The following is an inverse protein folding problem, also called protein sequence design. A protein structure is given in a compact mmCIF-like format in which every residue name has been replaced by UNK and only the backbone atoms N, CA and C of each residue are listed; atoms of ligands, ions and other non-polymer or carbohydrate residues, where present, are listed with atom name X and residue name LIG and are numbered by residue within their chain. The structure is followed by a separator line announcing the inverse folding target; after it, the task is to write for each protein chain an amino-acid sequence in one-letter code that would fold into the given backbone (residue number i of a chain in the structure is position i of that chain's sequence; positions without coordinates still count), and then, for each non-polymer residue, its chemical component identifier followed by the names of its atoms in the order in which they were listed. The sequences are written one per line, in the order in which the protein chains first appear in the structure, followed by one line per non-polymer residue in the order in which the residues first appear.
data_IF_204343376864
#
_entry.id   IF_204343376864
#
_cell.length_a   1.000
_cell.length_b   1.000
_cell.length_c   1.000
_cell.angle_alpha   90.00
_cell.angle_beta   90.00
_cell.angle_gamma   90.00
#
_symmetry.space_group_name_H-M   'P 1'
#
loop_
_entity.id
_entity.type
_entity.pdbx_description
1 polymer ?
#
# COMPACT_ATOMS: atom_id res chain seq x y z
N UNK A 1 -53.31 -9.97 -7.05
CA UNK A 1 -52.80 -9.62 -5.54
C UNK A 1 -51.52 -9.89 -5.82
N UNK A 2 -50.59 -9.02 -6.57
CA UNK A 2 -49.45 -9.19 -7.17
C UNK A 2 -48.28 -8.18 -7.51
N UNK A 3 -48.85 -6.87 -7.10
CA UNK A 3 -48.27 -5.61 -7.13
C UNK A 3 -47.48 -5.59 -6.28
N UNK A 4 -47.71 -5.94 -4.99
CA UNK A 4 -47.32 -5.74 -2.93
C UNK A 4 -46.00 -6.88 -3.20
N UNK A 5 -46.09 -7.96 -3.64
CA UNK A 5 -44.73 -9.12 -3.61
C UNK A 5 -43.90 -7.75 -4.68
N UNK A 6 -43.75 -7.48 -5.72
CA UNK A 6 -43.18 -6.95 -6.37
C UNK A 6 -42.35 -5.52 -6.26
N UNK A 7 -43.28 -5.25 -4.85
CA UNK A 7 -42.58 -4.31 -4.16
C UNK A 7 -41.74 -4.42 -2.90
N UNK A 8 -42.12 -5.86 -2.51
CA UNK A 8 -41.63 -6.07 -1.20
C UNK A 8 -40.15 -6.73 -1.35
N UNK A 9 -39.52 -6.85 -3.06
CA UNK A 9 -38.66 -7.52 -3.12
C UNK A 9 -37.40 -6.76 -3.69
N UNK A 10 -37.89 -4.89 -3.71
CA UNK A 10 -37.29 -4.09 -3.61
C UNK A 10 -36.16 -3.89 -2.14
N UNK A 11 -35.19 -3.81 -2.24
CA UNK A 11 -34.45 -3.43 -0.73
C UNK A 11 -34.82 -1.99 -0.71
N UNK A 12 -35.11 -1.97 0.96
CA UNK A 12 -35.57 -0.83 0.71
C UNK A 12 -34.93 -0.03 2.05
N UNK A 13 -33.58 -0.26 2.04
CA UNK A 13 -32.41 0.61 3.02
C UNK A 13 -31.33 0.03 2.06
N UNK A 14 -30.26 1.17 2.14
CA UNK A 14 -29.04 1.14 1.51
C UNK A 14 -28.04 0.19 2.14
N UNK A 15 -28.19 0.09 3.15
CA UNK A 15 -27.45 -0.65 4.04
C UNK A 15 -27.60 -2.00 4.02
N UNK A 16 -28.76 -2.60 3.89
CA UNK A 16 -29.56 -3.89 2.94
C UNK A 16 -28.71 -4.35 1.87
N UNK A 17 -28.87 -2.93 0.84
CA UNK A 17 -27.93 -3.39 -0.40
C UNK A 17 -26.70 -3.90 -0.31
N UNK A 18 -26.38 -3.31 0.55
CA UNK A 18 -24.48 -3.68 1.27
C UNK A 18 -24.62 -4.70 1.55
N UNK A 19 -24.93 -5.10 2.58
CA UNK A 19 -25.12 -6.76 3.45
C UNK A 19 -24.94 -8.05 2.55
N UNK A 20 -26.49 -7.15 1.13
CA UNK A 20 -26.80 -8.49 0.39
C UNK A 20 -25.89 -8.89 -0.55
N UNK A 21 -25.17 -7.78 -0.99
CA UNK A 21 -23.98 -7.99 -1.86
C UNK A 21 -22.40 -8.54 -1.05
N UNK A 22 -22.40 -8.45 0.43
CA UNK A 22 -21.08 -8.36 0.66
C UNK A 22 -21.42 -9.73 1.33
N UNK A 23 -22.50 -10.44 1.86
CA UNK A 23 -22.58 -11.77 2.44
C UNK A 23 -22.69 -12.94 1.13
N UNK A 24 -23.28 -12.39 -0.58
CA UNK A 24 -23.51 -12.82 -1.52
C UNK A 24 -22.25 -13.33 -2.20
N UNK A 25 -21.20 -12.32 -2.13
CA UNK A 25 -19.91 -12.49 -2.60
C UNK A 25 -18.55 -12.44 -1.91
N UNK A 26 -18.69 -12.54 -0.57
CA UNK A 26 -17.70 -12.26 0.74
C UNK A 26 -16.52 -13.23 0.03
N UNK A 27 -16.36 -14.44 -0.58
CA UNK A 27 -15.35 -15.31 -1.07
C UNK A 27 -14.70 -14.35 -1.73
N UNK A 28 -15.17 -13.99 -2.88
CA UNK A 28 -14.44 -13.47 -4.36
C UNK A 28 -13.89 -12.02 -3.65
N UNK A 29 -14.83 -11.13 -2.76
CA UNK A 29 -13.88 -10.51 -1.74
C UNK A 29 -12.35 -10.41 -1.08
N UNK A 30 -12.35 -11.69 -1.07
CA UNK A 30 -11.40 -12.15 0.25
C UNK A 30 -10.00 -12.72 -0.51
N UNK A 31 -10.57 -13.55 -2.15
CA UNK A 31 -9.32 -13.26 -3.09
C UNK A 31 -9.01 -12.28 -3.65
N UNK A 32 -9.57 -11.13 -3.68
CA UNK A 32 -9.10 -9.98 -4.41
C UNK A 32 -8.49 -9.33 -3.19
N UNK A 33 -8.79 -9.25 -2.08
CA UNK A 33 -7.82 -8.99 -0.95
C UNK A 33 -6.47 -9.78 -0.86
N UNK A 34 -6.19 -10.59 -1.02
CA UNK A 34 -5.00 -11.44 -1.10
C UNK A 34 -4.14 -10.91 -2.26
N UNK A 35 -5.02 -11.23 -3.97
CA UNK A 35 -4.42 -10.63 -4.84
C UNK A 35 -3.82 -9.15 -4.87
N UNK A 36 -4.45 -8.17 -4.32
CA UNK A 36 -4.21 -6.78 -3.98
C UNK A 36 -2.65 -7.46 -2.83
N UNK A 37 -2.78 -7.98 -1.99
CA UNK A 37 -1.81 -7.89 -1.02
C UNK A 37 -0.59 -8.62 -1.63
N UNK A 38 -0.29 -8.99 -2.18
CA UNK A 38 0.73 -9.93 -3.13
C UNK A 38 1.28 -8.64 -4.05
N UNK A 39 0.81 -7.58 -4.17
CA UNK A 39 1.17 -6.13 -4.94
C UNK A 39 2.05 -5.15 -4.28
N UNK A 40 1.53 -5.78 -2.69
CA UNK A 40 2.01 -4.89 -1.36
C UNK A 40 3.45 -5.51 -0.46
N UNK A 41 3.73 -6.92 -1.32
CA UNK A 41 4.45 -7.30 -0.51
C UNK A 41 6.13 -6.55 -0.86
N UNK A 42 6.17 -6.09 -2.28
CA UNK A 42 7.42 -5.63 -2.18
C UNK A 42 7.44 -4.47 -1.73
N UNK A 43 6.53 -3.71 -1.46
CA UNK A 43 6.34 -2.15 0.14
C UNK A 43 6.81 -2.80 1.04
N UNK A 44 6.31 -3.54 1.59
CA UNK A 44 6.96 -4.47 3.08
C UNK A 44 8.06 -4.91 3.19
N UNK A 45 8.86 -5.45 1.87
CA UNK A 45 9.96 -5.87 1.95
C UNK A 45 11.18 -4.65 1.98
N UNK A 46 10.86 -3.33 1.09
CA UNK A 46 11.96 -2.09 1.19
C UNK A 46 11.94 -1.77 2.08
N UNK A 47 10.60 -1.71 3.19
CA UNK A 47 10.55 -1.14 4.39
C UNK A 47 11.44 -2.06 5.72
N UNK A 48 11.50 -3.27 5.53
CA UNK A 48 12.09 -4.27 6.42
C UNK A 48 13.58 -4.20 6.05
N UNK A 49 13.89 -3.93 4.93
CA UNK A 49 15.22 -4.00 4.55
C UNK A 49 15.85 -2.36 5.01
N UNK A 50 14.98 -1.53 4.82
CA UNK A 50 15.31 0.11 5.38
C UNK A 50 15.72 -0.40 6.95
N UNK A 51 14.90 -1.10 7.73
CA UNK A 51 14.59 -0.99 9.16
C UNK A 51 15.73 -1.84 9.86
N UNK A 52 15.91 -2.99 8.70
CA UNK A 52 17.49 -3.89 9.50
C UNK A 52 18.57 -2.89 9.20
N UNK A 53 18.60 -2.21 7.76
CA UNK A 53 19.84 -1.46 7.55
C UNK A 53 20.49 -0.37 8.54
N UNK A 54 19.27 0.15 8.57
CA UNK A 54 19.29 1.46 9.77
C UNK A 54 19.75 0.76 11.48
N UNK A 55 19.25 0.02 11.70
CA UNK A 55 19.94 -1.08 13.02
C UNK A 55 21.06 -1.43 13.00
N UNK A 56 21.91 -1.93 11.60
CA UNK A 56 23.19 -1.94 11.50
C UNK A 56 23.95 -0.76 11.68
N UNK A 57 23.50 -0.15 10.89
CA UNK A 57 24.69 0.80 11.19
C UNK A 57 24.75 1.48 12.34
N UNK A 58 23.61 1.69 13.33
CA UNK A 58 23.42 2.11 14.41
C UNK A 58 24.03 1.13 15.16
N UNK A 59 24.31 0.07 15.52
CA UNK A 59 25.04 -0.48 15.87
C UNK A 59 26.63 -0.68 15.50
N UNK A 60 27.06 -0.58 14.44
CA UNK A 60 28.50 -0.15 14.16
C UNK A 60 29.09 1.36 14.46
N UNK A 61 28.26 1.58 14.45
CA UNK A 61 28.56 3.44 14.70
C UNK A 61 28.97 3.97 15.69
N UNK A 62 29.83 4.68 16.25
CA UNK A 62 30.00 5.45 17.53
C UNK A 62 28.66 6.42 17.97
N UNK A 63 27.38 6.51 17.77
CA UNK A 63 25.87 6.91 18.46
C UNK A 63 25.77 6.84 19.39
N UNK A 64 25.95 5.46 19.33
CA UNK A 64 25.62 5.07 21.10
C UNK A 64 26.81 5.09 21.99
N UNK A 65 27.59 6.32 22.28
CA UNK A 65 28.51 6.92 23.29
C UNK A 65 28.34 6.75 24.49
N UNK A 66 27.36 6.20 24.69
CA UNK A 66 26.68 5.48 26.39
C UNK A 66 26.04 4.16 25.99
N UNK A 67 25.93 3.26 25.29
CA UNK A 67 25.34 2.21 25.24
C UNK A 67 25.87 0.86 24.90
N UNK A 68 27.08 0.67 25.81
CA UNK A 68 27.73 -1.07 25.63
C UNK A 68 28.55 -1.69 24.41
N UNK A 69 28.61 -0.26 23.50
CA UNK A 69 29.58 -0.78 22.42
C UNK A 69 30.98 0.05 22.92
N UNK A 70 32.32 -0.37 23.26
CA UNK A 70 33.71 -0.13 23.43
C UNK A 70 34.34 0.95 22.48
N UNK A 71 33.06 1.77 22.19
CA UNK A 71 33.76 3.34 21.21
C UNK A 71 33.75 4.35 22.86
N UNK A 72 34.81 4.96 22.81
CA UNK A 72 34.97 6.03 24.06
C UNK A 72 34.38 6.98 23.69
N UNK A 73 33.95 7.66 24.53
CA UNK A 73 33.05 9.32 23.77
C UNK A 73 33.65 9.96 22.99
N UNK A 74 33.17 9.81 21.11
CA UNK A 74 33.91 10.89 20.64
C UNK A 74 33.45 12.11 20.15
N UNK A 75 33.87 13.14 20.35
CA UNK A 75 33.97 14.70 20.01
C UNK A 75 33.31 14.77 19.36
N UNK A 76 32.60 15.48 19.11
CA UNK A 76 31.91 16.04 17.59
C UNK A 76 30.99 14.76 17.11
N UNK A 77 29.53 14.31 17.28
CA UNK A 77 29.01 13.45 16.65
C UNK A 77 27.92 14.28 16.23
N UNK A 78 27.67 15.68 16.26
CA UNK A 78 26.74 16.25 15.74
C UNK A 78 26.62 16.36 14.13
N UNK A 79 25.49 16.13 13.53
CA UNK A 79 25.65 15.96 12.23
C UNK A 79 25.83 14.59 11.25
N UNK A 80 26.57 14.15 12.02
CA UNK A 80 27.15 12.42 11.79
C UNK A 80 25.82 11.42 11.65
N UNK A 81 25.10 11.76 12.34
CA UNK A 81 23.53 11.20 12.40
C UNK A 81 22.74 11.18 11.17
N UNK A 82 22.20 12.61 11.08
CA UNK A 82 21.98 13.34 9.79
C UNK A 82 22.42 12.75 9.09
N UNK A 83 23.66 12.84 8.84
CA UNK A 83 24.59 12.63 7.14
C UNK A 83 24.25 10.77 6.76
N UNK A 84 23.80 9.92 7.91
CA UNK A 84 23.86 9.06 7.56
C UNK A 84 22.02 8.92 7.62
N UNK A 85 21.19 9.16 8.33
CA UNK A 85 20.47 9.24 8.35
C UNK A 85 20.03 9.77 6.40
N UNK A 86 20.64 10.52 6.45
CA UNK A 86 19.86 11.23 4.78
C UNK A 86 20.68 10.24 3.81
N UNK A 87 21.51 9.84 3.84
CA UNK A 87 22.41 9.01 3.24
C UNK A 87 21.64 7.74 2.88
N UNK A 88 21.00 7.14 3.90
CA UNK A 88 20.33 5.96 3.78
C UNK A 88 18.83 6.01 2.92
N UNK A 89 18.32 7.47 3.68
CA UNK A 89 17.07 7.84 3.03
C UNK A 89 16.82 8.40 1.36
N UNK A 90 18.16 8.77 0.97
CA UNK A 90 18.64 9.02 -0.23
C UNK A 90 18.71 7.22 -1.21
N UNK A 91 19.31 6.15 -0.65
CA UNK A 91 19.31 5.22 -1.19
C UNK A 91 18.28 4.40 -1.14
N UNK A 92 17.27 4.09 -0.45
CA UNK A 92 16.23 3.73 0.11
C UNK A 92 14.96 4.33 -0.23
N UNK A 93 15.16 5.67 -0.93
CA UNK A 93 13.91 6.44 -0.83
C UNK A 93 13.55 6.33 -2.89
N UNK A 94 14.51 5.94 -3.25
CA UNK A 94 13.98 5.09 -4.67
C UNK A 94 13.54 4.04 -4.75
N UNK A 95 14.12 3.13 -4.21
CA UNK A 95 13.17 1.90 -3.94
C UNK A 95 12.08 1.85 -3.41
N UNK A 96 11.79 2.59 -2.82
CA UNK A 96 10.55 2.84 -1.82
C UNK A 96 8.98 3.27 -3.12
N UNK A 97 10.17 4.25 -3.77
CA UNK A 97 9.16 5.14 -4.79
C UNK A 97 8.74 3.75 -6.02
N UNK A 98 9.89 3.18 -6.23
CA UNK A 98 9.29 2.16 -7.30
C UNK A 98 8.26 1.24 -6.72
N UNK A 99 8.57 0.77 -5.39
CA UNK A 99 7.52 -0.22 -4.66
C UNK A 99 5.84 0.86 -4.36
N UNK A 100 5.76 1.71 -3.97
CA UNK A 100 4.32 2.63 -3.81
C UNK A 100 4.25 2.28 -5.08
N UNK A 101 4.69 2.51 -6.60
CA UNK A 101 4.23 2.12 -8.02
C UNK A 101 3.48 1.21 -8.15
N UNK A 102 4.24 0.15 -7.54
CA UNK A 102 3.61 -1.39 -7.98
C UNK A 102 2.49 -1.75 -7.11
N UNK A 103 2.77 -1.11 -5.55
CA UNK A 103 1.62 -1.23 -4.63
C UNK A 103 0.04 -0.20 -5.07
N UNK A 104 0.48 0.44 -5.91
CA UNK A 104 -0.44 2.00 -6.11
C UNK A 104 -1.43 1.16 -7.38
N UNK A 105 -0.61 0.16 -8.51
CA UNK A 105 -0.94 -0.51 -9.34
C UNK A 105 -2.34 -1.88 -9.10
N UNK A 106 -1.75 -1.93 -7.81
CA UNK A 106 -2.34 -3.14 -6.88
C UNK A 106 -4.39 -3.09 -7.13
N UNK A 107 -3.80 -1.43 -6.22
CA UNK A 107 -4.98 -1.05 -5.62
C UNK A 107 -6.07 -0.64 -6.71
N UNK A 108 -5.46 0.02 -7.80
CA UNK A 108 -6.33 0.51 -8.83
C UNK A 108 -6.99 -0.89 -9.70
N UNK A 109 -6.46 -2.01 -9.97
CA UNK A 109 -7.27 -2.97 -10.05
C UNK A 109 -8.30 -3.85 -9.44
N UNK A 110 -7.85 -3.27 -7.70
CA UNK A 110 -8.67 -3.86 -6.61
C UNK A 110 -10.25 -2.96 -7.25
N UNK A 111 -10.04 -1.76 -6.86
CA UNK A 111 -11.09 -0.89 -6.93
C UNK A 111 -12.27 -1.08 -8.21
N UNK A 112 -11.30 -1.19 -9.55
CA UNK A 112 -12.42 -1.83 -10.48
C UNK A 112 -13.04 -2.64 -10.38
N UNK A 113 -12.63 -3.66 -9.79
CA UNK A 113 -13.18 -5.31 -9.59
C UNK A 113 -14.47 -4.89 -8.50
N UNK A 114 -13.74 -4.23 -7.64
CA UNK A 114 -15.32 -3.94 -6.70
C UNK A 114 -16.31 -3.08 -7.09
N UNK A 115 -16.37 -1.81 -8.16
CA UNK A 115 -17.12 -1.26 -8.88
C UNK A 115 -18.16 -2.28 -9.53
N UNK A 116 -17.31 -3.20 -10.51
CA UNK A 116 -18.06 -4.24 -11.32
C UNK A 116 -19.18 -4.96 -10.43
N UNK A 117 -18.45 -5.58 -9.17
CA UNK A 117 -19.19 -5.81 -8.38
C UNK A 117 -20.46 -5.37 -7.64
N UNK A 118 -20.59 -4.24 -7.53
CA UNK A 118 -21.68 -3.32 -7.50
C UNK A 118 -22.59 -3.42 -8.27
N UNK A 119 -22.02 -3.64 -9.67
CA UNK A 119 -23.32 -3.49 -10.30
C UNK A 119 -23.52 -5.00 -10.82
N UNK A 120 -23.51 -5.55 -10.00
CA UNK A 120 -24.26 -7.15 -10.24
C UNK A 120 -23.76 -7.89 -11.46
N UNK A 121 -22.54 -7.53 -11.95
CA UNK A 121 -22.33 -7.98 -13.24
C UNK A 121 -21.79 -9.66 -12.81
N UNK A 122 -21.26 -10.37 -13.58
CA UNK A 122 -21.09 -11.38 -13.59
C UNK A 122 -19.52 -11.36 -13.29
N UNK A 123 -18.79 -11.28 -12.77
CA UNK A 123 -17.18 -11.14 -12.07
C UNK A 123 -16.09 -12.36 -12.33
N UNK A 124 -15.17 -11.86 -13.29
CA UNK A 124 -14.03 -12.80 -13.22
C UNK A 124 -12.89 -11.67 -13.06
N UNK A 125 -12.25 -12.22 -11.45
CA UNK A 125 -11.60 -11.83 -10.81
C UNK A 125 -10.58 -11.06 -11.31
N UNK A 126 -9.44 -12.26 -12.07
CA UNK A 126 -8.57 -11.91 -12.73
C UNK A 126 -8.61 -10.79 -13.63
N UNK A 127 -9.54 -11.37 -15.01
CA UNK A 127 -9.52 -10.72 -16.26
C UNK A 127 -9.97 -9.32 -15.83
N UNK A 128 -10.87 -8.94 -14.66
CA UNK A 128 -11.25 -7.29 -14.46
C UNK A 128 -10.38 -6.85 -13.88
N UNK A 129 -9.78 -7.10 -13.11
CA UNK A 129 -8.16 -6.71 -12.61
C UNK A 129 -7.03 -6.49 -13.10
N UNK A 130 -6.86 -7.35 -13.97
CA UNK A 130 -5.79 -6.30 -15.16
C UNK A 130 -6.40 -5.42 -16.11
N UNK A 131 -7.71 -5.84 -16.68
CA UNK A 131 -8.67 -4.24 -17.14
C UNK A 131 -8.15 -3.34 -16.12
N UNK A 132 -9.10 -3.19 -14.89
CA UNK A 132 -8.88 -1.99 -14.31
C UNK A 132 -7.12 -1.40 -14.26
N UNK A 133 -6.31 -2.14 -14.30
CA UNK A 133 -4.93 -1.70 -14.08
C UNK A 133 -4.80 -0.85 -15.39
N UNK A 134 -4.91 -1.64 -16.27
CA UNK A 134 -4.98 -1.20 -17.65
C UNK A 134 -5.33 0.50 -17.90
N UNK A 135 -6.76 0.50 -17.97
CA UNK A 135 -7.24 1.73 -17.68
C UNK A 135 -6.88 2.69 -16.68
N UNK A 136 -6.50 3.15 -15.68
CA UNK A 136 -6.25 3.53 -14.75
C UNK A 136 -4.49 3.76 -14.27
N UNK A 137 -3.49 3.00 -15.58
CA UNK A 137 -2.45 3.26 -15.50
C UNK A 137 -1.34 4.49 -15.19
N UNK A 138 -1.84 5.55 -15.81
CA UNK A 138 -1.61 6.96 -15.55
C UNK A 138 -2.00 7.93 -14.90
N UNK A 139 -2.90 7.22 -14.08
CA UNK A 139 -3.94 8.66 -13.01
C UNK A 139 -3.26 7.92 -11.32
N UNK A 140 -2.85 6.80 -11.51
CA UNK A 140 -1.81 6.23 -10.73
C UNK A 140 -0.49 5.81 -10.83
N UNK A 141 0.36 6.79 -11.89
CA UNK A 141 1.55 6.81 -12.08
C UNK A 141 1.71 8.05 -11.32
N UNK A 142 0.42 9.05 -12.00
CA UNK A 142 0.90 10.76 -11.35
C UNK A 142 0.80 10.76 -10.03
N UNK A 143 -0.62 9.97 -9.28
CA UNK A 143 -0.78 10.49 -7.61
C UNK A 143 0.78 9.94 -7.25
N UNK A 144 0.80 8.34 -7.65
CA UNK A 144 2.01 8.20 -6.51
C UNK A 144 3.42 8.78 -7.15
N UNK A 145 3.57 9.69 -8.01
CA UNK A 145 5.13 10.10 -8.50
C UNK A 145 4.83 11.49 -7.41
N UNK A 146 3.51 11.88 -7.49
CA UNK A 146 3.43 13.23 -5.95
C UNK A 146 3.54 13.02 -4.92
N UNK A 147 3.10 11.91 -4.46
CA UNK A 147 2.75 11.29 -2.97
C UNK A 147 4.49 10.79 -2.61
N UNK A 148 5.28 10.57 -3.57
CA UNK A 148 6.55 9.85 -3.55
C UNK A 148 7.53 11.47 -3.63
N UNK A 149 7.40 12.22 -4.30
CA UNK A 149 8.20 13.47 -4.29
C UNK A 149 7.61 14.35 -3.13
N UNK A 150 6.59 14.10 -2.53
CA UNK A 150 6.19 14.62 -1.91
C UNK A 150 6.88 14.04 -0.04
N UNK A 151 6.84 12.90 -0.34
CA UNK A 151 7.65 11.79 0.59
C UNK A 151 9.10 12.16 1.23
N UNK A 152 9.58 12.43 -0.11
CA UNK A 152 11.46 12.49 0.11
C UNK A 152 11.87 14.44 0.72
N UNK A 153 10.46 14.81 -0.01
CA UNK A 153 10.76 16.62 0.48
C UNK A 153 10.35 16.41 1.90
N UNK A 154 9.52 16.11 2.31
CA UNK A 154 8.99 16.52 3.95
C UNK A 154 9.44 15.33 4.90
N UNK A 155 9.96 14.33 4.69
CA UNK A 155 10.90 13.70 5.72
C UNK A 155 12.17 13.49 4.90
N UNK A 156 13.04 13.40 5.45
CA UNK A 156 14.75 12.95 4.84
C UNK A 156 14.65 12.28 5.86
#
# INVERSE_FOLDING_TARGET
RDDAYARSTLPSNRWGLFWDIFKGRFSKLVILNLLMLIFFIPLILVIVFRSLYIQVQSGLMPFASGMGGGFGAIPNLAGLQENVAMSTNLMFGLFIIVACVIAAVGLSGGIYVIRNMVWTEGIFIANDFWRGIKINFVIVMQSTLFYAVGRTIFCP
#
